data_IF_184532399176
#
_entry.id   IF_184532399176
#
_cell.length_a   1.000
_cell.length_b   1.000
_cell.length_c   1.000
_cell.angle_alpha   90.00
_cell.angle_beta   90.00
_cell.angle_gamma   90.00
#
_symmetry.space_group_name_H-M   'P 1'
#
loop_
_entity.id
_entity.type
_entity.pdbx_description
1 polymer ?
#
# COMPACT_ATOMS: atom_id res chain seq x y z
N UNK A 1 -30.88 6.76 37.10
CA UNK A 1 -29.10 6.62 37.45
C UNK A 1 -29.06 5.00 37.63
N UNK A 2 -28.62 4.38 36.54
CA UNK A 2 -28.11 3.42 36.44
C UNK A 2 -26.68 2.90 36.54
N UNK A 3 -25.82 2.31 37.52
CA UNK A 3 -24.53 2.35 37.11
C UNK A 3 -24.47 0.52 36.19
N UNK A 4 -23.52 0.53 35.45
CA UNK A 4 -23.64 -0.41 34.44
C UNK A 4 -22.20 -0.53 34.43
N UNK A 5 -21.73 -1.98 34.72
CA UNK A 5 -19.69 -2.17 34.94
C UNK A 5 -19.70 -2.92 33.57
N UNK A 6 -18.35 -2.00 32.94
CA UNK A 6 -17.85 -2.71 31.68
C UNK A 6 -16.26 -3.02 31.85
N UNK A 7 -15.54 -4.00 31.56
CA UNK A 7 -14.29 -4.27 32.12
C UNK A 7 -13.82 -3.52 33.26
N UNK A 8 -14.24 -3.97 34.34
CA UNK A 8 -13.56 -3.50 35.55
C UNK A 8 -14.13 -1.98 35.65
N UNK A 9 -14.30 -1.28 35.00
CA UNK A 9 -14.91 0.51 35.31
C UNK A 9 -16.16 0.87 35.31
N UNK A 10 -16.53 1.31 36.42
CA UNK A 10 -18.41 2.03 36.51
C UNK A 10 -18.67 3.12 35.91
N UNK A 11 -19.34 2.90 34.96
CA UNK A 11 -19.88 3.98 34.38
C UNK A 11 -21.79 4.07 34.32
N UNK A 12 -21.52 5.67 35.26
CA UNK A 12 -22.91 6.28 35.58
C UNK A 12 -24.03 6.77 33.91
N UNK A 13 -24.85 6.11 34.18
CA UNK A 13 -25.97 6.48 32.90
C UNK A 13 -27.00 7.06 33.85
N UNK A 14 -27.25 8.55 33.53
CA UNK A 14 -28.29 9.03 34.16
C UNK A 14 -29.19 9.70 33.34
N UNK A 15 -29.00 9.51 31.97
CA UNK A 15 -30.14 9.93 31.00
C UNK A 15 -30.51 8.89 29.59
N UNK A 16 -30.98 9.24 29.03
CA UNK A 16 -31.00 8.27 27.85
C UNK A 16 -29.72 8.67 26.88
N UNK A 17 -29.65 9.68 26.38
CA UNK A 17 -28.48 10.48 25.96
C UNK A 17 -27.12 9.81 26.33
N UNK A 18 -26.89 9.81 27.82
CA UNK A 18 -25.91 8.89 28.57
C UNK A 18 -25.76 7.09 27.73
N UNK A 19 -26.82 6.76 27.37
CA UNK A 19 -27.03 5.30 26.87
C UNK A 19 -26.85 5.17 25.85
N UNK A 20 -26.78 6.63 24.94
CA UNK A 20 -26.76 6.12 23.59
C UNK A 20 -25.26 6.30 23.36
N UNK A 21 -24.61 7.14 23.82
CA UNK A 21 -22.94 7.87 24.04
C UNK A 21 -22.51 6.39 24.44
N UNK A 22 -23.04 5.87 25.66
CA UNK A 22 -22.45 4.33 25.99
C UNK A 22 -22.47 3.16 25.24
N UNK A 23 -23.44 2.68 24.56
CA UNK A 23 -23.69 2.43 23.41
C UNK A 23 -23.14 2.55 22.05
N UNK A 24 -22.93 3.94 21.55
CA UNK A 24 -22.50 3.90 20.30
C UNK A 24 -20.80 3.38 20.77
N UNK A 25 -20.25 4.20 22.32
CA UNK A 25 -18.54 3.64 22.14
C UNK A 25 -18.36 2.29 22.61
N UNK A 26 -19.31 1.75 23.02
CA UNK A 26 -19.22 -0.10 23.18
C UNK A 26 -19.32 -0.68 21.32
N UNK A 27 -20.16 -0.07 21.00
CA UNK A 27 -20.20 0.10 19.63
C UNK A 27 -19.06 0.08 18.92
N UNK A 28 -18.21 0.92 19.17
CA UNK A 28 -17.12 1.54 18.25
C UNK A 28 -15.88 0.79 18.94
N UNK A 29 -16.26 0.13 20.37
CA UNK A 29 -14.95 -0.49 20.69
C UNK A 29 -15.00 -2.20 20.28
N UNK A 30 -16.63 -2.79 20.15
CA UNK A 30 -16.99 -3.79 19.78
C UNK A 30 -16.36 -4.01 18.28
N UNK A 31 -16.39 -2.82 17.30
CA UNK A 31 -16.23 -2.95 15.86
C UNK A 31 -14.80 -1.95 15.83
N UNK A 32 -14.10 -2.10 16.84
CA UNK A 32 -12.71 -1.86 16.81
C UNK A 32 -12.05 -3.38 15.94
N UNK A 33 -11.33 -3.14 14.83
CA UNK A 33 -11.19 -3.92 14.21
C UNK A 33 -9.96 -5.06 14.80
N UNK A 34 -10.35 -5.56 15.81
CA UNK A 34 -9.93 -6.67 16.38
C UNK A 34 -9.38 -7.89 15.17
N UNK A 35 -8.38 -8.56 14.64
CA UNK A 35 -7.86 -9.37 14.11
C UNK A 35 -8.97 -10.31 13.95
N UNK A 36 -9.59 -11.05 13.10
CA UNK A 36 -10.41 -11.84 13.32
C UNK A 36 -9.73 -13.38 13.53
N UNK A 37 -8.35 -13.66 12.96
CA UNK A 37 -7.65 -14.43 12.84
C UNK A 37 -5.97 -14.43 13.58
N UNK A 38 -5.41 -15.16 14.13
CA UNK A 38 -4.01 -15.49 14.92
C UNK A 38 -3.21 -16.37 14.82
N UNK A 39 -3.84 -16.73 13.74
CA UNK A 39 -2.64 -18.17 13.56
C UNK A 39 -2.13 -17.56 12.12
N UNK A 40 -0.65 -17.89 12.51
CA UNK A 40 0.11 -17.68 11.08
C UNK A 40 0.67 -19.03 10.55
N UNK A 41 0.05 -19.63 9.58
CA UNK A 41 1.02 -20.66 8.68
C UNK A 41 0.93 -20.57 7.39
N UNK A 42 1.94 -20.38 6.68
CA UNK A 42 2.05 -20.06 5.04
C UNK A 42 3.10 -20.48 5.11
N UNK A 43 2.99 -22.23 4.66
CA UNK A 43 3.87 -23.36 3.52
C UNK A 43 3.85 -23.07 2.25
N UNK A 44 2.65 -22.44 1.48
CA UNK A 44 1.88 -22.48 0.23
C UNK A 44 2.82 -21.50 -0.55
N UNK A 45 3.73 -21.98 -1.33
CA UNK A 45 4.67 -20.77 -2.57
C UNK A 45 3.39 -19.86 -2.63
N UNK A 46 3.27 -18.61 -2.41
CA UNK A 46 2.44 -17.60 -3.04
C UNK A 46 1.71 -18.16 -5.00
N UNK A 47 2.40 -18.20 -5.50
CA UNK A 47 2.16 -18.46 -7.07
C UNK A 47 1.50 -19.44 -6.98
N UNK A 48 1.49 -20.91 -6.43
CA UNK A 48 0.49 -21.96 -6.00
C UNK A 48 -0.78 -21.52 -5.67
N UNK A 49 -0.41 -20.71 -4.01
CA UNK A 49 -1.56 -20.34 -3.79
C UNK A 49 -3.04 -19.43 -4.64
N UNK A 50 -2.11 -18.53 -5.24
CA UNK A 50 -3.15 -17.72 -6.25
C UNK A 50 -3.77 -18.77 -7.13
N UNK A 51 -2.31 -19.78 -7.76
CA UNK A 51 -3.01 -20.63 -9.26
C UNK A 51 -4.52 -21.47 -8.48
N UNK A 52 -3.98 -21.85 -7.28
CA UNK A 52 -5.43 -22.38 -6.33
C UNK A 52 -6.78 -21.84 -6.46
N UNK A 53 -6.50 -20.26 -5.90
CA UNK A 53 -7.81 -19.30 -5.73
C UNK A 53 -8.53 -18.86 -7.00
N UNK A 54 -7.49 -19.09 -8.04
CA UNK A 54 -7.55 -18.78 -10.02
C UNK A 54 -9.17 -20.13 -9.76
N UNK A 55 -8.18 -21.45 -9.07
CA UNK A 55 -9.31 -22.82 -9.73
C UNK A 55 -10.50 -22.44 -8.46
N UNK A 56 -10.70 -21.79 -7.28
CA UNK A 56 -11.58 -22.33 -6.92
C UNK A 56 -12.77 -21.26 -7.01
N UNK A 57 -12.27 -20.19 -7.86
CA UNK A 57 -13.59 -19.53 -8.84
C UNK A 57 -14.15 -20.60 -9.85
N UNK A 58 -13.52 -21.05 -10.66
CA UNK A 58 -13.56 -21.55 -11.55
C UNK A 58 -14.80 -22.62 -11.35
N UNK A 59 -14.29 -23.41 -10.05
CA UNK A 59 -15.11 -24.24 -9.41
C UNK A 59 -16.28 -24.17 -8.87
N UNK A 60 -16.42 -23.17 -8.20
CA UNK A 60 -17.81 -22.35 -7.92
C UNK A 60 -18.22 -22.24 -8.39
N UNK A 61 -18.17 -21.96 -9.97
CA UNK A 61 -18.91 -21.26 -11.22
C UNK A 61 -19.43 -22.37 -11.55
N UNK A 62 -18.73 -23.46 -11.21
CA UNK A 62 -19.24 -25.68 -11.70
C UNK A 62 -20.08 -25.66 -10.55
N UNK A 63 -20.43 -25.31 -9.52
CA UNK A 63 -21.54 -25.63 -8.42
C UNK A 63 -20.44 -26.67 -7.20
N UNK A 64 -18.93 -26.18 -7.62
CA UNK A 64 -18.45 -27.66 -6.39
C UNK A 64 -18.10 -26.46 -5.10
N UNK A 65 -18.40 -26.69 -4.12
CA UNK A 65 -18.26 -26.03 -2.78
C UNK A 65 -16.85 -26.37 -2.07
N UNK A 66 -16.35 -27.83 -1.54
CA UNK A 66 -15.84 -28.65 -1.04
C UNK A 66 -14.33 -28.10 -1.19
N UNK A 67 -14.01 -27.90 -0.42
CA UNK A 67 -12.21 -27.55 -0.03
C UNK A 67 -11.68 -28.48 -0.75
N UNK A 68 -12.15 -29.99 -0.20
CA UNK A 68 -10.76 -31.38 -0.35
C UNK A 68 -11.17 -31.69 -1.65
N UNK A 69 -12.45 -31.33 -2.51
CA UNK A 69 -12.45 -31.72 -3.89
C UNK A 69 -11.29 -30.76 -4.71
N UNK A 70 -11.55 -29.53 -4.62
CA UNK A 70 -10.72 -28.54 -5.43
C UNK A 70 -9.68 -28.91 -5.07
N UNK A 71 -8.93 -28.75 -3.58
CA UNK A 71 -7.35 -29.15 -3.62
C UNK A 71 -6.98 -30.63 -4.19
N UNK A 72 -7.89 -31.39 -3.74
CA UNK A 72 -7.52 -32.84 -4.60
C UNK A 72 -7.23 -32.89 -6.03
N UNK A 73 -8.26 -32.09 -6.71
CA UNK A 73 -8.23 -31.90 -8.33
C UNK A 73 -7.05 -30.89 -8.92
N UNK A 74 -7.01 -29.92 -7.82
CA UNK A 74 -5.92 -28.95 -8.46
C UNK A 74 -4.30 -29.68 -8.16
N UNK A 75 -4.13 -30.72 -7.02
CA UNK A 75 -3.03 -31.21 -7.04
C UNK A 75 -2.61 -32.52 -8.04
N UNK A 76 -4.10 -33.19 -8.55
CA UNK A 76 -3.60 -33.63 -9.38
C UNK A 76 -3.48 -33.38 -10.95
N UNK A 77 -4.31 -32.15 -10.96
CA UNK A 77 -3.55 -31.30 -12.91
C UNK A 77 -2.46 -30.99 -12.55
N UNK A 78 -1.72 -30.57 -11.45
CA UNK A 78 -0.74 -29.62 -11.64
C UNK A 78 0.64 -30.99 -11.14
N UNK A 79 0.26 -32.34 -10.65
CA UNK A 79 1.21 -33.55 -10.61
C UNK A 79 2.00 -32.92 -9.40
N UNK A 80 0.97 -33.13 -8.58
CA UNK A 80 1.54 -32.91 -6.94
C UNK A 80 1.10 -33.64 -5.97
N UNK A 81 1.87 -33.98 -5.38
CA UNK A 81 1.63 -35.19 -4.08
C UNK A 81 0.68 -34.45 -3.49
N UNK A 82 -0.56 -35.30 -3.35
CA UNK A 82 -1.26 -35.41 -2.32
C UNK A 82 -1.56 -35.22 -0.96
N UNK A 83 0.23 -35.48 -0.32
CA UNK A 83 0.06 -34.87 0.66
C UNK A 83 0.01 -33.81 1.04
N UNK A 84 0.24 -33.13 0.05
CA UNK A 84 0.50 -31.83 -0.13
C UNK A 84 -1.12 -30.95 0.54
N UNK A 85 -2.01 -31.27 0.31
CA UNK A 85 -3.45 -30.93 0.97
C UNK A 85 -3.00 -31.15 2.52
N UNK A 86 -2.05 -31.41 3.68
CA UNK A 86 -1.99 -31.58 4.63
C UNK A 86 -1.10 -30.29 4.89
N UNK A 87 -0.75 -29.05 3.94
CA UNK A 87 -0.27 -28.06 3.98
C UNK A 87 -1.15 -26.80 3.55
N UNK A 88 -1.77 -27.11 2.43
CA UNK A 88 -2.32 -25.87 2.04
C UNK A 88 -3.95 -26.23 2.40
N UNK A 89 -4.41 -27.33 3.17
CA UNK A 89 -5.58 -26.78 4.08
C UNK A 89 -5.28 -25.51 5.45
N UNK A 90 -4.47 -25.97 6.57
CA UNK A 90 -4.24 -25.18 7.27
C UNK A 90 -3.73 -23.58 6.42
N UNK A 91 -2.96 -23.82 5.84
CA UNK A 91 -2.43 -22.24 4.98
C UNK A 91 -3.78 -21.38 4.64
N UNK A 92 -5.00 -21.95 4.13
CA UNK A 92 -6.46 -21.77 3.37
C UNK A 92 -7.08 -21.00 5.04
N UNK A 93 -6.54 -22.12 6.05
CA UNK A 93 -7.30 -21.57 7.46
C UNK A 93 -7.10 -20.43 7.72
N UNK A 94 -5.28 -20.33 7.82
CA UNK A 94 -4.93 -18.89 8.38
C UNK A 94 -5.28 -18.32 7.85
N UNK A 95 -5.06 -18.01 6.53
CA UNK A 95 -5.83 -16.71 5.85
C UNK A 95 -6.99 -16.62 5.56
N UNK A 96 -8.04 -17.04 6.48
CA UNK A 96 -9.46 -17.32 6.50
C UNK A 96 -10.37 -16.76 4.82
N UNK A 97 -9.40 -17.81 4.31
CA UNK A 97 -9.88 -18.52 2.76
C UNK A 97 -10.64 -19.66 3.01
N UNK A 98 -10.99 -20.38 3.87
CA UNK A 98 -11.90 -21.41 4.23
C UNK A 98 -12.17 -21.34 5.79
N UNK A 99 -13.54 -22.09 5.52
CA UNK A 99 -14.71 -21.99 6.71
C UNK A 99 -15.20 -23.05 6.89
N UNK A 100 -15.36 -24.32 7.54
CA UNK A 100 -16.32 -25.28 8.07
C UNK A 100 -15.77 -25.83 6.67
N UNK A 101 -14.90 -26.70 5.89
CA UNK A 101 -14.70 -27.00 5.01
C UNK A 101 -15.47 -26.51 3.87
N UNK A 102 -15.37 -25.48 3.35
CA UNK A 102 -15.97 -24.43 2.12
C UNK A 102 -14.58 -23.38 2.36
N UNK A 103 -15.08 -22.98 1.05
CA UNK A 103 -14.52 -21.29 0.91
C UNK A 103 -14.94 -20.03 1.35
N UNK A 104 -14.63 -19.14 1.49
CA UNK A 104 -15.39 -18.19 2.03
C UNK A 104 -15.01 -16.97 0.47
N UNK A 105 -16.12 -16.42 0.90
CA UNK A 105 -16.90 -15.21 -0.23
C UNK A 105 -15.54 -14.69 -0.68
N UNK A 106 -14.39 -14.07 0.30
CA UNK A 106 -13.35 -13.64 0.19
C UNK A 106 -12.59 -14.23 -0.58
N UNK A 107 -12.59 -15.30 -0.11
CA UNK A 107 -11.56 -16.88 -1.89
C UNK A 107 -12.36 -16.28 -3.04
N UNK A 108 -13.13 -16.60 -3.02
CA UNK A 108 -13.84 -16.45 -4.72
C UNK A 108 -13.25 -15.33 -5.12
N UNK A 109 -13.75 -14.37 -4.29
CA UNK A 109 -13.56 -13.22 -4.56
C UNK A 109 -12.02 -12.83 -5.40
N UNK A 110 -11.51 -12.87 -4.93
CA UNK A 110 -9.86 -13.01 -4.68
C UNK A 110 -9.79 -14.10 -6.10
N UNK A 111 -10.03 -14.96 -6.04
CA UNK A 111 -10.11 -16.20 -7.34
C UNK A 111 -10.76 -15.43 -8.63
N UNK A 112 -12.09 -14.51 -8.59
CA UNK A 112 -12.74 -14.08 -9.76
C UNK A 112 -11.70 -13.07 -10.25
N UNK A 113 -11.04 -12.39 -9.64
CA UNK A 113 -10.37 -11.07 -9.85
C UNK A 113 -9.06 -11.36 -10.53
N UNK A 114 -8.45 -12.71 -10.15
CA UNK A 114 -7.27 -12.98 -10.85
C UNK A 114 -7.17 -14.02 -12.26
N UNK A 115 -8.95 -14.73 -12.03
CA UNK A 115 -9.13 -15.12 -13.38
C UNK A 115 -9.27 -13.85 -14.23
N UNK A 116 -10.19 -12.97 -14.12
CA UNK A 116 -10.35 -11.86 -14.37
C UNK A 116 -8.78 -10.68 -15.38
N UNK A 117 -7.88 -11.18 -14.94
CA UNK A 117 -6.98 -10.14 -15.17
C UNK A 117 -7.12 -9.06 -13.84
N UNK A 118 -7.41 -8.98 -13.67
CA UNK A 118 -7.71 -7.66 -12.41
C UNK A 118 -6.88 -7.79 -11.08
N UNK A 119 -5.28 -7.94 -11.33
CA UNK A 119 -4.62 -7.85 -10.51
C UNK A 119 -4.75 -6.81 -9.17
N UNK A 120 -4.68 -5.58 -9.80
CA UNK A 120 -4.68 -4.57 -9.08
C UNK A 120 -5.57 -4.29 -7.34
N UNK A 121 -6.68 -5.11 -8.27
CA UNK A 121 -8.17 -5.20 -7.06
C UNK A 121 -7.80 -6.67 -6.49
N UNK A 122 -7.19 -7.44 -7.29
CA UNK A 122 -6.97 -8.64 -6.21
C UNK A 122 -6.21 -8.63 -5.09
N UNK A 123 -4.84 -7.69 -5.75
CA UNK A 123 -4.09 -7.34 -4.13
C UNK A 123 -4.70 -6.37 -2.88
N UNK A 124 -5.71 -5.95 -3.61
CA UNK A 124 -6.34 -4.75 -2.78
C UNK A 124 -7.36 -5.85 -1.47
N UNK A 125 -7.70 -6.77 -2.53
CA UNK A 125 -8.72 -7.86 -1.29
C UNK A 125 -7.95 -8.36 -0.87
N UNK A 126 -6.30 -9.19 -1.02
CA UNK A 126 -5.56 -9.43 -0.45
C UNK A 126 -4.80 -8.81 0.88
N UNK A 127 -4.80 -7.42 0.67
CA UNK A 127 -4.56 -6.91 1.85
C UNK A 127 -5.55 -6.57 2.67
N UNK A 128 -6.91 -6.40 2.36
CA UNK A 128 -7.91 -6.81 3.11
C UNK A 128 -8.26 -7.92 4.15
N UNK A 129 -7.83 -9.07 3.37
CA UNK A 129 -7.74 -10.18 4.14
C UNK A 129 -6.94 -10.12 5.03
N UNK A 130 -5.38 -9.37 4.79
CA UNK A 130 -4.38 -10.03 5.65
C UNK A 130 -4.36 -8.57 6.77
N UNK A 131 -5.29 -7.62 6.66
CA UNK A 131 -5.56 -6.67 7.49
C UNK A 131 -6.61 -7.65 8.91
N UNK A 132 -6.96 -8.43 8.46
CA UNK A 132 -8.02 -9.67 9.59
C UNK A 132 -7.11 -10.59 10.10
N UNK A 133 -5.89 -10.46 9.58
CA UNK A 133 -5.01 -11.48 10.73
C UNK A 133 -4.10 -10.82 11.38
N UNK A 134 -3.92 -10.79 12.72
CA UNK A 134 -3.17 -10.20 13.35
C UNK A 134 -1.68 -10.27 12.89
N UNK A 135 -0.75 -11.38 12.96
CA UNK A 135 0.13 -11.74 12.40
C UNK A 135 0.69 -10.53 11.32
N UNK A 136 -0.44 -10.75 10.36
CA UNK A 136 0.53 -10.32 8.95
C UNK A 136 -0.19 -8.57 8.83
N UNK A 137 -1.26 -8.13 9.62
CA UNK A 137 -1.83 -6.98 10.10
C UNK A 137 0.14 -6.09 10.72
N UNK A 138 0.07 -6.61 11.48
CA UNK A 138 1.56 -6.28 12.33
C UNK A 138 2.76 -5.90 11.67
N UNK A 139 2.35 -7.14 10.66
CA UNK A 139 3.87 -6.92 9.41
C UNK A 139 3.67 -5.88 8.58
N UNK A 140 2.43 -5.91 8.67
CA UNK A 140 2.00 -4.80 7.13
C UNK A 140 2.27 -3.44 7.72
N UNK A 141 1.96 -3.19 8.91
CA UNK A 141 2.06 -1.97 9.55
C UNK A 141 3.79 -1.58 10.17
N UNK A 142 4.64 -2.61 10.18
CA UNK A 142 5.80 -2.48 10.77
C UNK A 142 6.85 -2.33 9.68
N UNK A 143 6.69 -3.26 8.57
CA UNK A 143 7.22 -2.56 7.41
C UNK A 143 7.14 -0.97 6.26
N UNK A 144 8.18 -0.32 6.29
CA UNK A 144 7.96 0.65 6.63
C UNK A 144 8.10 0.75 4.79
N UNK A 145 8.87 0.03 4.07
CA UNK A 145 8.91 -0.19 2.41
C UNK A 145 9.15 -1.58 2.28
N UNK A 146 9.38 -1.77 0.80
CA UNK A 146 9.48 -2.94 0.68
C UNK A 146 10.71 -3.87 0.67
N UNK A 147 11.51 -3.23 1.30
CA UNK A 147 12.75 -3.94 1.54
C UNK A 147 13.04 -4.29 2.84
N UNK A 148 11.85 -4.12 3.76
CA UNK A 148 12.03 -4.34 5.39
C UNK A 148 11.23 -5.61 5.77
N UNK A 149 10.19 -5.60 4.48
CA UNK A 149 9.79 -6.58 4.80
C UNK A 149 9.84 -8.10 5.63
N UNK A 150 11.03 -8.52 4.91
CA UNK A 150 11.74 -9.27 5.79
C UNK A 150 12.01 -9.62 6.84
N UNK A 151 12.36 -8.49 7.06
CA UNK A 151 12.90 -7.67 8.57
C UNK A 151 11.54 -7.85 9.51
N UNK A 152 10.78 -7.15 9.50
CA UNK A 152 9.14 -7.47 10.08
C UNK A 152 8.84 -8.42 10.04
N UNK A 153 8.43 -9.08 8.98
CA UNK A 153 8.31 -10.60 9.24
C UNK A 153 8.92 -11.27 10.40
N UNK A 154 10.33 -11.58 10.26
CA UNK A 154 11.46 -12.12 11.63
C UNK A 154 11.08 -11.60 12.86
N UNK A 155 10.84 -10.12 12.79
CA UNK A 155 10.78 -9.50 14.12
C UNK A 155 9.24 -9.87 14.68
N UNK A 156 8.28 -9.85 13.58
CA UNK A 156 6.95 -10.07 14.44
C UNK A 156 7.18 -11.60 15.06
N UNK A 157 7.58 -12.49 14.18
CA UNK A 157 7.51 -14.09 14.14
C UNK A 157 7.92 -14.53 15.07
N UNK A 158 9.16 -13.78 15.55
CA UNK A 158 10.25 -14.02 16.81
C UNK A 158 8.90 -13.37 18.18
N UNK A 159 8.71 -12.57 18.21
CA UNK A 159 8.19 -11.85 18.75
C UNK A 159 6.85 -12.32 19.59
N UNK A 160 6.38 -13.35 18.69
CA UNK A 160 4.99 -14.50 19.08
C UNK A 160 5.76 -15.57 19.64
N UNK A 161 6.99 -15.61 19.37
CA UNK A 161 7.78 -16.80 20.03
C UNK A 161 7.27 -18.19 19.54
N UNK A 162 7.29 -17.86 18.09
CA UNK A 162 7.99 -18.97 17.35
C UNK A 162 9.65 -19.44 17.01
N UNK A 163 9.76 -20.53 17.04
CA UNK A 163 10.69 -21.19 15.97
C UNK A 163 10.17 -21.06 14.45
N UNK A 164 11.04 -19.99 13.43
CA UNK A 164 11.83 -19.58 12.60
C UNK A 164 11.90 -20.70 11.49
N UNK A 165 11.03 -21.06 10.80
CA UNK A 165 10.58 -22.32 9.68
C UNK A 165 11.31 -21.26 8.78
N UNK A 166 12.62 -21.83 7.73
CA UNK A 166 13.13 -21.01 6.76
C UNK A 166 11.41 -21.13 5.77
N UNK A 167 10.80 -21.99 5.07
CA UNK A 167 9.69 -22.11 4.43
C UNK A 167 9.12 -20.71 4.68
N UNK A 168 8.01 -21.11 6.14
CA UNK A 168 7.32 -20.18 6.61
C UNK A 168 7.64 -18.81 6.62
N UNK A 169 8.92 -18.27 6.84
CA UNK A 169 9.47 -16.81 6.56
C UNK A 169 9.60 -16.58 4.77
N UNK A 170 10.03 -17.32 4.27
CA UNK A 170 10.07 -17.07 2.60
C UNK A 170 8.69 -16.67 1.61
N UNK A 171 7.99 -17.52 2.61
CA UNK A 171 6.67 -17.72 1.95
C UNK A 171 5.83 -16.26 2.42
N UNK A 172 5.95 -16.45 3.71
CA UNK A 172 5.36 -14.97 3.97
C UNK A 172 5.49 -14.13 3.76
N UNK A 173 6.89 -13.78 3.59
CA UNK A 173 7.78 -12.67 3.01
C UNK A 173 7.29 -12.25 1.17
N UNK A 174 7.28 -13.48 0.60
CA UNK A 174 6.57 -13.50 -0.59
C UNK A 174 5.18 -12.53 -0.92
N UNK A 175 4.19 -13.65 -0.34
CA UNK A 175 3.00 -13.37 -0.10
C UNK A 175 2.92 -11.95 0.21
N UNK A 176 3.46 -11.41 1.02
CA UNK A 176 3.07 -10.11 1.82
C UNK A 176 3.80 -8.96 0.65
N UNK A 177 4.73 -9.15 -0.45
CA UNK A 177 5.87 -8.13 -1.35
C UNK A 177 4.14 -7.94 -2.01
N UNK A 178 3.57 -9.13 -2.60
CA UNK A 178 2.34 -9.16 -3.52
C UNK A 178 1.23 -7.75 -2.74
N UNK A 179 1.07 -8.22 -2.04
CA UNK A 179 -0.43 -7.28 -1.68
C UNK A 179 0.52 -5.75 -1.36
N UNK A 180 1.73 -6.18 -0.29
CA UNK A 180 2.10 -4.58 0.03
C UNK A 180 1.88 -3.53 -0.98
N UNK A 181 1.56 -2.52 -0.20
CA UNK A 181 1.28 -1.03 -1.09
C UNK A 181 2.99 -0.60 -1.67
N UNK A 182 3.87 -1.09 -1.03
CA UNK A 182 5.32 -0.57 -1.03
C UNK A 182 5.83 -1.21 -2.46
N UNK A 183 5.09 -2.63 -1.86
CA UNK A 183 5.96 -3.50 -3.64
C UNK A 183 5.45 -3.26 -4.75
N UNK A 184 4.10 -2.64 -4.81
CA UNK A 184 3.50 -2.21 -6.06
C UNK A 184 5.06 -2.17 -7.17
N UNK A 185 4.21 -2.44 -8.34
CA UNK A 185 5.29 -2.44 -9.80
C UNK A 185 4.82 -0.29 -10.20
N UNK A 186 5.90 0.03 -10.23
CA UNK A 186 5.80 1.57 -10.08
C UNK A 186 5.98 1.40 -11.34
N UNK A 187 5.50 0.83 -12.24
CA UNK A 187 5.24 1.16 -13.69
C UNK A 187 4.33 1.84 -13.93
N UNK A 188 4.65 3.36 -14.59
CA UNK A 188 3.74 4.56 -14.62
C UNK A 188 2.83 4.33 -16.10
N UNK A 189 3.01 3.27 -16.45
CA UNK A 189 2.20 3.28 -18.26
C UNK A 189 0.57 2.99 -18.53
N UNK A 190 -0.09 2.83 -16.94
CA UNK A 190 -1.32 2.61 -16.39
C UNK A 190 -1.40 3.39 -14.81
N UNK A 191 -1.96 4.50 -14.68
CA UNK A 191 -1.72 5.34 -13.54
C UNK A 191 -2.91 5.44 -12.87
N UNK A 192 -2.78 5.42 -11.49
CA UNK A 192 -4.14 5.79 -10.50
C UNK A 192 -3.67 6.47 -9.55
N UNK A 193 -4.45 7.21 -8.90
CA UNK A 193 -3.85 8.18 -7.64
C UNK A 193 -3.29 7.86 -6.53
N UNK A 194 -3.74 5.79 -6.47
CA UNK A 194 -3.32 5.22 -5.72
C UNK A 194 -1.90 4.95 -5.73
N UNK A 195 -1.40 4.63 -7.30
CA UNK A 195 -0.28 4.05 -7.54
C UNK A 195 0.84 5.32 -7.31
N UNK A 196 0.04 6.53 -8.01
CA UNK A 196 0.91 7.82 -7.07
C UNK A 196 1.23 7.96 -5.72
N UNK A 197 0.43 7.18 -4.90
CA UNK A 197 1.07 7.57 -3.53
C UNK A 197 2.01 6.65 -3.12
N UNK A 198 1.87 5.47 -3.98
CA UNK A 198 2.65 4.40 -3.70
C UNK A 198 3.99 4.42 -4.01
N UNK A 199 4.27 5.09 -5.22
CA UNK A 199 5.37 5.12 -6.34
C UNK A 199 6.10 6.67 -6.04
N UNK A 200 5.91 7.54 -5.23
CA UNK A 200 6.60 8.72 -5.54
C UNK A 200 7.37 8.60 -5.39
N UNK A 201 8.33 7.79 -4.89
CA UNK A 201 10.09 7.98 -5.38
C UNK A 201 10.34 7.61 -6.27
N UNK A 202 9.64 6.59 -7.10
CA UNK A 202 9.88 6.94 -9.18
C UNK A 202 9.23 7.61 -9.48
N UNK A 203 8.43 8.68 -8.98
CA UNK A 203 7.71 9.96 -9.66
C UNK A 203 9.13 11.18 -9.61
N UNK A 204 9.83 10.99 -8.53
CA UNK A 204 11.02 11.66 -8.29
C UNK A 204 12.19 11.16 -8.79
N UNK A 205 12.78 10.33 -9.07
CA UNK A 205 13.44 9.77 -9.96
C UNK A 205 13.12 9.97 -11.66
N UNK A 206 11.64 10.01 -11.76
CA UNK A 206 11.18 10.59 -13.36
C UNK A 206 11.32 11.94 -13.36
N UNK A 207 10.87 13.02 -12.07
CA UNK A 207 11.08 14.23 -12.66
C UNK A 207 12.91 14.80 -12.55
N UNK A 208 13.52 13.77 -11.93
CA UNK A 208 14.82 14.34 -11.88
C UNK A 208 15.78 15.48 -12.86
N UNK A 209 15.54 14.30 -14.14
CA UNK A 209 16.35 14.84 -15.30
C UNK A 209 15.79 16.13 -15.60
N UNK A 210 14.14 16.45 -15.36
CA UNK A 210 13.66 17.57 -16.00
C UNK A 210 14.13 18.82 -15.10
N UNK A 211 13.99 18.41 -13.89
CA UNK A 211 14.33 19.21 -12.97
C UNK A 211 15.99 19.95 -12.69
N UNK A 212 16.80 19.16 -13.59
CA UNK A 212 18.10 20.20 -13.95
C UNK A 212 17.81 21.57 -14.84
N UNK A 213 17.46 20.80 -15.58
CA UNK A 213 16.76 22.01 -16.95
C UNK A 213 16.48 23.39 -15.84
N UNK A 214 15.40 23.76 -15.15
CA UNK A 214 14.46 24.23 -14.27
C UNK A 214 15.23 24.82 -13.29
N UNK A 215 16.61 23.88 -12.52
CA UNK A 215 17.93 24.60 -12.14
C UNK A 215 18.91 25.56 -12.93
N UNK A 216 19.13 25.10 -14.22
CA UNK A 216 19.98 25.84 -14.95
C UNK A 216 19.52 27.19 -15.46
N UNK A 217 17.52 27.22 -15.47
CA UNK A 217 17.19 28.52 -15.60
C UNK A 217 16.86 29.49 -14.69
N UNK A 218 17.25 29.02 -13.43
CA UNK A 218 16.91 29.87 -12.56
C UNK A 218 18.46 30.22 -11.48
N UNK A 219 19.38 29.80 -12.31
CA UNK A 219 21.31 29.81 -12.15
C UNK A 219 21.73 28.96 -10.44
N UNK A 220 20.97 27.97 -10.11
CA UNK A 220 20.85 27.66 -9.04
C UNK A 220 22.47 26.36 -9.19
N UNK A 221 23.15 27.12 -8.40
CA UNK A 221 24.61 26.45 -8.57
C UNK A 221 24.86 25.15 -8.39
N UNK A 222 23.92 23.82 -7.38
CA UNK A 222 23.85 23.06 -6.79
C UNK A 222 22.99 21.87 -8.01
N UNK A 223 24.13 21.46 -9.23
CA UNK A 223 23.47 20.45 -9.58
C UNK A 223 22.46 18.87 -8.95
N UNK A 224 21.55 18.68 -9.72
CA UNK A 224 20.77 17.50 -9.00
C UNK A 224 21.37 16.41 -9.10
N UNK A 225 22.39 16.24 -9.98
CA UNK A 225 23.35 14.82 -9.24
C UNK A 225 24.12 14.72 -8.16
N UNK A 226 24.43 15.73 -7.44
CA UNK A 226 24.97 16.23 -6.67
C UNK A 226 24.07 15.88 -4.92
N UNK A 227 22.44 15.72 -5.46
CA UNK A 227 22.23 15.89 -4.27
C UNK A 227 21.08 14.44 -3.80
N UNK A 228 20.94 14.49 -2.73
CA UNK A 228 20.50 13.34 -1.96
C UNK A 228 18.38 13.48 -1.60
N UNK A 229 18.01 12.88 -1.51
CA UNK A 229 16.70 12.90 -0.81
C UNK A 229 16.25 12.43 0.36
N UNK A 230 15.66 12.81 1.59
CA UNK A 230 15.48 11.81 2.23
C UNK A 230 13.66 12.06 2.71
N UNK A 231 13.08 10.92 2.79
CA UNK A 231 11.36 11.15 2.79
C UNK A 231 11.36 11.69 4.36
N UNK A 232 10.59 12.94 4.49
CA UNK A 232 10.22 13.88 5.70
C UNK A 232 8.35 13.30 6.35
N UNK A 233 7.91 13.33 5.18
CA UNK A 233 6.74 13.22 5.09
C UNK A 233 6.05 12.31 3.70
N UNK A 234 4.51 11.50 3.88
CA UNK A 234 4.38 11.28 2.59
C UNK A 234 4.56 11.71 1.34
N UNK A 235 4.31 13.02 1.53
CA UNK A 235 4.45 13.94 0.43
C UNK A 235 5.79 15.06 0.36
N UNK A 236 6.72 15.11 0.93
CA UNK A 236 7.52 15.67 1.72
C UNK A 236 9.08 15.26 1.95
N UNK A 237 9.54 15.89 0.97
CA UNK A 237 11.62 15.07 1.13
C UNK A 237 12.11 16.20 1.60
N UNK A 238 13.12 16.08 2.14
CA UNK A 238 14.24 17.45 2.41
C UNK A 238 15.14 16.68 1.53
N UNK A 239 16.07 17.55 0.69
CA UNK A 239 16.89 17.76 -0.36
C UNK A 239 18.50 18.25 0.72
N UNK A 240 19.11 17.26 0.82
CA UNK A 240 20.47 17.30 0.78
C UNK A 240 21.39 17.10 0.38
N UNK A 241 22.72 17.82 0.48
CA UNK A 241 24.06 17.55 -0.49
C UNK A 241 24.73 16.54 -0.37
N UNK A 242 24.99 15.66 -0.85
CA UNK A 242 25.14 14.05 -1.04
C UNK A 242 26.39 14.61 -0.28
N UNK A 243 26.98 12.98 0.86
CA UNK A 243 27.95 13.39 1.77
C UNK A 243 28.23 14.06 2.72
N UNK A 244 27.11 14.99 2.76
CA UNK A 244 27.06 15.96 3.91
C UNK A 244 25.70 15.95 4.66
N UNK A 245 25.66 16.36 6.13
CA UNK A 245 24.44 16.82 6.26
C UNK A 245 23.53 18.12 6.81
N UNK A 246 24.08 18.54 5.45
CA UNK A 246 23.41 20.06 4.46
C UNK A 246 22.15 20.00 4.03
N UNK A 247 20.94 20.27 4.98
CA UNK A 247 19.56 20.26 4.26
C UNK A 247 19.84 21.40 3.47
N UNK A 248 19.38 21.46 2.00
CA UNK A 248 19.59 22.28 1.09
C UNK A 248 18.22 23.06 0.74
N UNK A 249 17.61 21.50 0.38
CA UNK A 249 15.78 22.19 -0.27
C UNK A 249 14.83 21.68 0.49
N UNK A 250 13.71 21.50 -0.18
CA UNK A 250 12.37 20.51 -0.05
C UNK A 250 11.91 19.74 -1.44
N UNK A 251 11.92 18.96 -1.67
CA UNK A 251 10.80 18.03 -2.64
C UNK A 251 9.01 17.76 -1.98
N UNK A 252 8.08 18.37 -2.74
CA UNK A 252 7.29 18.72 -2.74
C UNK A 252 6.34 17.96 -3.63
N UNK A 253 5.23 16.66 -3.00
CA UNK A 253 4.48 16.27 -3.93
C UNK A 253 3.23 16.86 -3.53
N UNK A 254 2.43 17.61 -4.64
CA UNK A 254 1.07 17.73 -4.52
C UNK A 254 0.21 16.62 -5.07
N UNK A 255 -1.34 16.98 -4.67
CA UNK A 255 -2.30 15.53 -5.06
C UNK A 255 -2.12 15.83 -6.51
N UNK A 256 -2.72 14.53 -7.21
CA UNK A 256 -3.23 14.41 -8.31
C UNK A 256 -4.24 15.06 -9.23
N UNK A 257 -4.28 15.84 -10.18
CA UNK A 257 -5.33 16.21 -11.01
C UNK A 257 -5.78 15.87 -12.20
N UNK A 258 -6.95 15.70 -12.54
CA UNK A 258 -7.66 15.21 -13.83
C UNK A 258 -7.27 16.06 -14.91
N UNK A 259 -7.23 17.50 -14.82
CA UNK A 259 -6.97 18.39 -15.74
C UNK A 259 -5.37 19.13 -16.04
N UNK A 260 -5.52 19.43 -16.96
CA UNK A 260 -4.42 20.71 -17.44
C UNK A 260 -5.70 22.00 -17.20
N UNK A 261 -6.09 22.18 -16.67
CA UNK A 261 -6.88 23.45 -17.03
C UNK A 261 -6.22 24.48 -16.01
N UNK A 262 -5.66 25.73 -16.45
CA UNK A 262 -4.95 26.70 -15.78
C UNK A 262 -5.47 26.86 -14.43
N UNK A 263 -6.93 27.01 -14.02
CA UNK A 263 -7.50 27.32 -12.81
C UNK A 263 -7.27 26.24 -11.72
N UNK A 264 -6.81 25.34 -12.32
CA UNK A 264 -6.80 23.71 -11.40
C UNK A 264 -5.48 23.41 -10.89
N UNK A 265 -4.54 23.99 -12.00
CA UNK A 265 -2.79 24.26 -12.17
C UNK A 265 -2.62 25.05 -10.88
N UNK A 266 -3.21 26.59 -10.69
CA UNK A 266 -3.16 27.62 -10.20
C UNK A 266 -3.31 27.18 -8.65
N UNK A 267 -4.07 26.61 -8.78
CA UNK A 267 -4.94 26.23 -6.96
C UNK A 267 -4.35 25.39 -6.53
N UNK A 268 -3.93 24.24 -7.63
CA UNK A 268 -2.34 23.08 -6.83
C UNK A 268 -1.47 23.79 -6.57
N UNK A 269 -0.88 24.76 -7.34
CA UNK A 269 0.33 25.15 -6.77
C UNK A 269 0.23 26.33 -5.89
N UNK A 270 -0.62 27.24 -5.85
CA UNK A 270 -1.09 27.94 -4.38
C UNK A 270 -0.70 27.17 -3.03
N UNK A 271 -1.48 25.90 -2.88
CA UNK A 271 -1.76 25.12 -1.86
C UNK A 271 -0.29 24.68 -1.63
N UNK A 272 0.70 24.57 -2.52
CA UNK A 272 1.90 23.86 -2.14
C UNK A 272 3.07 25.37 -1.53
N UNK A 273 2.22 26.28 -2.36
CA UNK A 273 3.23 27.44 -2.22
C UNK A 273 3.28 27.82 -0.17
N UNK A 274 1.61 27.70 0.35
CA UNK A 274 1.78 27.39 2.02
C UNK A 274 3.13 26.91 2.43
N UNK A 275 3.70 26.04 1.77
CA UNK A 275 4.76 24.70 2.19
C UNK A 275 5.86 25.29 2.39
N UNK A 276 6.10 26.86 1.79
CA UNK A 276 7.48 27.47 1.02
C UNK A 276 7.28 29.15 2.11
N UNK A 277 8.41 28.67 2.73
CA UNK A 277 9.38 29.57 3.70
C UNK A 277 10.46 30.87 2.95
N UNK A 278 10.37 31.69 2.40
CA UNK A 278 11.51 32.62 1.87
C UNK A 278 12.78 32.14 2.66
N UNK A 279 13.67 32.17 2.18
CA UNK A 279 15.25 32.29 3.30
C UNK A 279 15.52 30.84 4.26
N UNK A 280 14.83 29.97 4.11
CA UNK A 280 14.91 28.82 4.60
C UNK A 280 14.99 27.24 3.96
N UNK A 281 15.17 27.92 2.67
CA UNK A 281 15.61 26.51 1.84
C UNK A 281 16.13 27.48 0.74
N UNK A 282 17.81 26.58 0.04
CA UNK A 282 17.90 27.44 -1.09
C UNK A 282 17.35 27.08 -2.33
N UNK A 283 16.23 25.97 -2.27
CA UNK A 283 15.56 25.34 -3.19
C UNK A 283 14.24 24.65 -2.89
N UNK A 284 12.89 25.07 -3.18
CA UNK A 284 12.07 23.86 -2.97
C UNK A 284 11.82 23.41 -4.87
N UNK A 285 11.21 22.04 -4.66
CA UNK A 285 11.05 21.19 -6.19
C UNK A 285 9.39 20.78 -5.75
N UNK A 286 8.36 21.39 -6.48
CA UNK A 286 7.36 21.25 -6.17
C UNK A 286 6.86 19.72 -7.72
N UNK A 287 6.42 19.05 -7.16
CA UNK A 287 6.02 18.31 -8.60
C UNK A 287 4.34 18.02 -8.21
N UNK A 288 3.59 17.92 -9.39
CA UNK A 288 1.68 17.67 -9.18
C UNK A 288 1.64 16.57 -10.51
N UNK A 289 1.20 15.41 -10.25
CA UNK A 289 1.19 14.73 -11.20
C UNK A 289 -0.75 15.31 -11.70
N UNK A 290 -0.39 15.05 -13.09
CA UNK A 290 -1.78 15.34 -14.11
C UNK A 290 -1.80 14.43 -14.50
N UNK A 291 -3.17 13.67 -14.62
CA UNK A 291 -3.61 12.50 -15.14
C UNK A 291 -4.29 12.66 -16.42
N UNK A 292 -4.59 12.40 -17.33
CA UNK A 292 -4.92 12.26 -19.07
C UNK A 292 -5.50 11.06 -18.96
N UNK A 293 -6.81 10.74 -19.93
CA UNK A 293 -7.34 9.18 -20.06
C UNK A 293 -8.77 8.99 -19.58
N UNK A 294 -9.16 7.97 -19.92
CA UNK A 294 -10.07 6.85 -19.75
C UNK A 294 -10.20 6.72 -17.76
N UNK A 295 -10.95 6.32 -17.35
CA UNK A 295 -11.30 6.55 -15.75
C UNK A 295 -10.32 4.73 -15.34
N UNK A 296 -10.18 3.84 -16.48
CA UNK A 296 -9.47 2.72 -15.73
C UNK A 296 -7.83 2.69 -16.05
N UNK A 297 -7.40 4.06 -17.14
CA UNK A 297 -6.16 3.51 -17.10
C UNK A 297 -5.92 5.15 -17.79
N UNK A 298 -5.33 5.99 -16.59
CA UNK A 298 -4.49 7.10 -16.97
C UNK A 298 -3.51 7.16 -17.46
N UNK A 299 -2.61 8.09 -18.25
CA UNK A 299 -1.66 8.93 -18.98
C UNK A 299 -1.27 9.41 -17.34
N UNK A 300 0.20 10.04 -17.54
CA UNK A 300 0.54 10.56 -16.73
C UNK A 300 1.61 11.86 -17.04
N UNK A 301 1.52 13.03 -16.66
CA UNK A 301 2.22 14.19 -16.79
C UNK A 301 2.76 14.79 -16.02
N UNK A 302 3.94 15.78 -15.41
CA UNK A 302 4.48 16.26 -14.50
C UNK A 302 4.17 17.49 -14.39
N UNK A 303 3.60 18.48 -13.81
CA UNK A 303 3.88 20.06 -13.60
C UNK A 303 4.85 19.85 -12.56
N UNK A 304 6.05 20.48 -12.88
CA UNK A 304 7.35 20.94 -12.02
C UNK A 304 7.54 22.24 -11.95
N UNK A 305 7.71 22.47 -10.49
CA UNK A 305 8.15 23.97 -10.58
C UNK A 305 9.15 23.50 -9.55
N UNK A 306 10.71 24.68 -9.65
CA UNK A 306 11.33 25.03 -9.30
C UNK A 306 11.29 26.46 -8.71
N UNK A 307 11.24 26.37 -7.22
CA UNK A 307 11.56 27.88 -6.24
C UNK A 307 12.64 28.08 -5.78
N UNK A 308 13.35 29.14 -6.28
CA UNK A 308 14.88 29.39 -5.10
C UNK A 308 14.55 29.86 -4.29
N UNK A 309 15.36 30.28 -3.48
CA UNK A 309 15.28 30.46 -1.86
C UNK A 309 14.37 31.83 -1.73
N UNK A 310 15.11 32.76 -2.62
CA UNK A 310 14.47 34.46 -2.94
C UNK A 310 13.18 34.33 -4.14
N UNK A 311 12.23 33.11 -3.76
CA UNK A 311 11.01 33.04 -4.12
C UNK A 311 11.23 33.16 -6.18
N UNK A 312 12.10 33.39 -6.67
CA UNK A 312 12.10 32.77 -8.08
C UNK A 312 11.47 31.65 -8.83
N UNK A 313 10.91 31.74 -9.70
CA UNK A 313 10.22 30.80 -9.90
C UNK A 313 10.26 30.12 -11.63
N UNK A 314 10.39 29.05 -12.03
CA UNK A 314 10.24 28.34 -13.00
C UNK A 314 9.32 27.04 -13.03
N UNK A 315 8.59 26.91 -13.93
CA UNK A 315 7.92 25.80 -13.91
C UNK A 315 8.30 25.04 -15.88
N UNK A 316 7.62 23.62 -15.71
CA UNK A 316 7.17 23.19 -16.79
C UNK A 316 6.71 22.32 -17.13
N UNK A 317 5.92 21.90 -17.49
CA UNK A 317 5.20 20.30 -17.77
C UNK A 317 5.65 19.32 -18.87
N UNK A 318 5.71 17.95 -18.23
CA UNK A 318 6.55 17.14 -18.70
C UNK A 318 5.73 15.83 -18.90
N UNK A 319 5.69 15.25 -19.95
CA UNK A 319 5.37 14.14 -20.15
C UNK A 319 6.26 12.96 -20.24
N UNK A 320 5.88 11.89 -19.11
CA UNK A 320 6.92 10.95 -18.90
C UNK A 320 6.27 9.98 -19.90
N UNK A 321 7.61 9.68 -20.74
CA UNK A 321 7.83 8.73 -21.67
C UNK A 321 8.48 7.53 -20.76
N UNK A 322 7.62 6.57 -20.77
CA UNK A 322 7.92 5.24 -20.44
C UNK A 322 9.25 4.46 -21.05
N UNK A 323 10.30 4.54 -20.16
CA UNK A 323 11.97 3.84 -20.79
C UNK A 323 11.44 2.71 -20.53
#
# INVERSE_FOLDING_TARGET
MVLIRVDGHEEVVATVDDLERLCKRLREELLRPECQYNSWYIRVPPDRLLALLKRVYVKYAQGVLGVSDVISEFLDEFKLSKTLSRVITPTLSSLGLTASGKFTAAAVEVGKLLHEGRLDEARERLRSIFAKNCVLKEIMEKATDCAEIEKAVVSVLTAYGKSLRFDEVKYTVELLKIAHPRCEDCNLSCVTPRKIANCVERIIQLAAPHTRELFEKLDISLLPEHLEYLRADPSTFLISVRGTDKHIGKIIIGEPIESVQLPQLKNSLAKLDEKIVEGVYEVYVKIIPILEGDDKCKTMKLLLEVVRGDLEKASKIVKLTSS
#
